data_IF_635264233741
#
_entry.id   IF_635264233741
#
_cell.length_a   1.000
_cell.length_b   1.000
_cell.length_c   1.000
_cell.angle_alpha   90.00
_cell.angle_beta   90.00
_cell.angle_gamma   90.00
#
_symmetry.space_group_name_H-M   'P 1'
#
loop_
_entity.id
_entity.type
_entity.pdbx_description
1 polymer ?
#
# COMPACT_ATOMS: atom_id res chain seq x y z
N UNK A 1 -47.91 -27.87 12.18
CA UNK A 1 -46.87 -28.25 12.36
C UNK A 1 -46.37 -27.65 11.85
N UNK A 2 -44.90 -26.62 12.73
CA UNK A 2 -44.05 -25.93 12.17
C UNK A 2 -42.87 -25.85 11.27
N UNK A 3 -42.54 -25.85 10.29
CA UNK A 3 -41.44 -26.05 9.30
C UNK A 3 -40.82 -25.20 10.04
N UNK A 4 -39.66 -25.88 10.46
CA UNK A 4 -38.19 -25.04 11.21
C UNK A 4 -37.35 -25.18 9.94
N UNK A 5 -37.38 -23.55 9.35
CA UNK A 5 -36.66 -23.15 8.31
C UNK A 5 -35.09 -23.56 9.10
N UNK A 6 -34.35 -24.30 8.30
CA UNK A 6 -33.26 -24.80 8.24
C UNK A 6 -31.74 -23.32 8.32
N UNK A 7 -31.12 -23.00 9.31
CA UNK A 7 -30.71 -21.65 8.93
C UNK A 7 -29.16 -22.20 7.89
N UNK A 8 -28.99 -20.82 7.28
CA UNK A 8 -28.24 -20.97 5.88
C UNK A 8 -26.65 -21.27 6.83
N UNK A 9 -26.37 -22.07 6.63
CA UNK A 9 -25.13 -22.52 7.53
C UNK A 9 -23.80 -21.62 6.36
N UNK A 10 -23.29 -20.88 7.20
CA UNK A 10 -22.21 -19.79 6.82
C UNK A 10 -20.99 -21.03 6.21
N UNK A 11 -20.67 -20.59 5.20
CA UNK A 11 -19.69 -21.15 4.32
C UNK A 11 -18.33 -21.12 5.23
N UNK A 12 -17.19 -22.57 5.35
CA UNK A 12 -16.23 -22.18 6.24
C UNK A 12 -15.38 -21.26 5.48
N UNK A 13 -14.45 -20.83 5.91
CA UNK A 13 -13.14 -19.83 5.39
C UNK A 13 -13.04 -20.41 4.21
N UNK A 14 -12.17 -21.81 4.39
CA UNK A 14 -11.85 -22.34 3.25
C UNK A 14 -13.01 -22.72 1.71
N UNK A 15 -13.89 -23.00 1.46
CA UNK A 15 -14.91 -22.90 0.51
C UNK A 15 -15.05 -21.48 0.31
N UNK A 16 -15.33 -20.79 0.97
CA UNK A 16 -15.35 -18.83 0.66
C UNK A 16 -14.07 -18.55 -0.07
N UNK A 17 -12.63 -18.87 0.29
CA UNK A 17 -11.67 -18.24 -0.29
C UNK A 17 -12.03 -19.26 -1.86
N UNK A 18 -11.90 -20.29 -1.78
CA UNK A 18 -12.23 -20.73 -2.74
C UNK A 18 -12.77 -20.55 -4.02
N UNK A 19 -14.30 -19.96 -3.53
CA UNK A 19 -15.21 -19.26 -4.68
C UNK A 19 -14.56 -18.30 -4.83
N UNK A 20 -14.07 -17.63 -3.83
CA UNK A 20 -13.54 -15.72 -4.51
C UNK A 20 -12.27 -16.62 -5.55
N UNK A 21 -11.08 -17.62 -5.07
CA UNK A 21 -10.33 -18.02 -6.04
C UNK A 21 -10.66 -17.86 -7.56
N UNK A 22 -11.53 -18.75 -7.47
CA UNK A 22 -12.29 -19.35 -9.14
C UNK A 22 -13.18 -17.85 -9.62
N UNK A 23 -13.42 -16.87 -9.20
CA UNK A 23 -14.43 -15.69 -9.54
C UNK A 23 -13.06 -14.97 -9.84
N UNK A 24 -12.36 -14.58 -9.52
CA UNK A 24 -11.36 -13.92 -9.94
C UNK A 24 -10.27 -14.30 -10.88
N UNK A 25 -10.01 -15.81 -11.05
CA UNK A 25 -9.49 -16.48 -11.92
C UNK A 25 -10.40 -16.06 -13.64
N UNK A 26 -11.49 -16.17 -13.25
CA UNK A 26 -12.69 -16.55 -14.64
C UNK A 26 -12.68 -15.10 -14.63
N UNK A 27 -13.13 -14.12 -14.27
CA UNK A 27 -13.02 -12.83 -14.54
C UNK A 27 -11.77 -12.02 -15.20
N UNK A 28 -10.31 -12.52 -14.11
CA UNK A 28 -8.64 -11.73 -14.86
C UNK A 28 -8.94 -12.50 -16.02
N UNK A 29 -9.28 -13.94 -16.85
CA UNK A 29 -8.87 -14.56 -17.93
C UNK A 29 -10.23 -13.99 -19.14
N UNK A 30 -11.60 -13.67 -18.62
CA UNK A 30 -12.85 -13.25 -19.41
C UNK A 30 -12.10 -11.60 -20.14
N UNK A 31 -11.72 -10.81 -19.15
CA UNK A 31 -11.26 -9.25 -19.10
C UNK A 31 -9.93 -8.83 -19.26
N UNK A 32 -9.12 -9.70 -19.49
CA UNK A 32 -7.70 -9.35 -19.07
C UNK A 32 -7.18 -8.25 -18.17
N UNK A 33 -8.02 -8.23 -16.99
CA UNK A 33 -7.73 -7.32 -16.07
C UNK A 33 -6.13 -7.30 -15.26
N UNK A 34 -6.08 -6.49 -14.32
CA UNK A 34 -4.72 -6.42 -13.76
C UNK A 34 -5.39 -6.75 -12.19
N UNK A 35 -4.53 -7.57 -11.26
CA UNK A 35 -5.28 -8.09 -9.63
C UNK A 35 -5.94 -7.23 -9.47
N UNK A 36 -5.74 -5.62 -9.19
CA UNK A 36 -6.28 -4.87 -8.76
C UNK A 36 -7.55 -4.72 -9.42
N UNK A 37 -7.95 -4.57 -10.42
CA UNK A 37 -9.14 -3.98 -10.65
C UNK A 37 -10.10 -5.34 -11.10
N UNK A 38 -9.67 -6.75 -10.98
CA UNK A 38 -10.60 -7.93 -10.90
C UNK A 38 -10.96 -7.57 -9.54
N UNK A 39 -9.87 -7.14 -8.36
CA UNK A 39 -10.36 -7.43 -7.10
C UNK A 39 -11.79 -6.70 -6.97
N UNK A 40 -11.91 -5.21 -7.29
CA UNK A 40 -12.59 -3.92 -7.02
C UNK A 40 -13.82 -4.43 -7.41
N UNK A 41 -13.76 -5.36 -9.07
CA UNK A 41 -15.22 -5.62 -9.85
C UNK A 41 -15.59 -6.90 -8.76
N UNK A 42 -14.59 -7.70 -8.35
CA UNK A 42 -15.54 -8.68 -7.43
C UNK A 42 -16.14 -7.88 -6.10
N UNK A 43 -15.52 -6.59 -5.91
CA UNK A 43 -15.94 -6.09 -4.74
C UNK A 43 -15.34 -6.18 -3.21
N UNK A 44 -14.09 -6.82 -3.69
CA UNK A 44 -13.41 -7.15 -2.39
C UNK A 44 -12.06 -5.82 -2.80
N UNK A 45 -11.17 -6.22 -1.37
CA UNK A 45 -9.81 -5.20 -1.49
C UNK A 45 -8.62 -6.29 -1.82
N UNK A 46 -8.04 -5.47 -2.67
CA UNK A 46 -6.50 -6.35 -2.96
C UNK A 46 -5.55 -7.59 -2.10
N UNK A 47 -5.96 -6.72 -1.07
CA UNK A 47 -5.01 -7.81 -0.22
C UNK A 47 -6.12 -8.98 0.08
N UNK A 48 -7.75 -8.46 0.39
CA UNK A 48 -8.43 -10.17 0.71
C UNK A 48 -8.22 -11.40 -0.58
N UNK A 49 -8.49 -10.52 -1.81
CA UNK A 49 -8.52 -11.27 -3.14
C UNK A 49 -6.93 -11.99 -3.24
N UNK A 50 -5.87 -11.44 -2.70
CA UNK A 50 -4.86 -11.88 -2.69
C UNK A 50 -4.77 -13.08 -1.53
N UNK A 51 -4.76 -12.35 -0.67
CA UNK A 51 -4.93 -14.05 0.85
C UNK A 51 -6.17 -15.24 0.60
N UNK A 52 -7.05 -15.00 -0.49
CA UNK A 52 -7.88 -15.77 -1.32
C UNK A 52 -6.71 -17.76 -1.40
N UNK A 53 -5.76 -16.99 -2.79
CA UNK A 53 -4.32 -17.93 -2.76
C UNK A 53 -3.45 -18.37 -1.36
N UNK A 54 -3.94 -17.94 -0.58
CA UNK A 54 -2.57 -18.54 0.64
C UNK A 54 -2.99 -19.92 0.55
N UNK A 55 -1.41 -20.44 0.80
CA UNK A 55 -1.33 -22.17 0.38
C UNK A 55 -1.37 -22.59 -0.91
N UNK A 56 -1.38 -21.90 -2.07
CA UNK A 56 -1.78 -22.40 -3.38
C UNK A 56 -0.15 -21.57 -3.44
N UNK A 57 -0.03 -20.46 -4.28
CA UNK A 57 1.10 -19.60 -4.66
C UNK A 57 1.29 -18.52 -4.43
N UNK A 58 0.87 -18.41 -2.57
CA UNK A 58 1.10 -17.22 -2.07
C UNK A 58 1.47 -17.91 -0.39
N UNK A 59 2.04 -17.17 -0.09
CA UNK A 59 2.83 -17.60 1.69
C UNK A 59 2.32 -16.34 1.99
N UNK A 60 1.46 -16.34 3.58
CA UNK A 60 1.83 -15.42 4.68
C UNK A 60 2.73 -15.02 5.04
N UNK A 61 3.30 -14.00 5.24
CA UNK A 61 4.31 -13.48 5.79
C UNK A 61 4.22 -12.62 7.75
N UNK A 62 4.64 -13.27 8.54
CA UNK A 62 4.61 -12.81 9.84
C UNK A 62 4.74 -11.35 9.76
N UNK A 63 3.74 -10.03 10.20
CA UNK A 63 4.03 -8.54 10.16
C UNK A 63 4.80 -8.10 11.36
N UNK A 64 5.95 -8.51 11.31
CA UNK A 64 7.04 -7.93 12.21
C UNK A 64 7.69 -6.96 11.06
N UNK A 65 7.34 -5.87 10.50
CA UNK A 65 7.71 -4.91 9.60
C UNK A 65 9.07 -4.38 9.66
N UNK A 66 9.61 -3.83 10.54
CA UNK A 66 10.72 -2.74 10.92
C UNK A 66 12.12 -3.98 10.41
N UNK A 67 11.67 -5.24 11.23
CA UNK A 67 12.87 -6.58 11.50
C UNK A 67 12.67 -7.13 10.12
N UNK A 68 11.48 -6.95 9.56
CA UNK A 68 11.45 -7.69 8.08
C UNK A 68 12.23 -6.65 7.02
N UNK A 69 11.92 -5.06 7.38
CA UNK A 69 12.79 -4.70 6.36
C UNK A 69 14.05 -4.21 6.15
N UNK A 70 14.79 -4.80 7.76
CA UNK A 70 16.12 -4.54 8.16
C UNK A 70 16.86 -5.82 6.73
N UNK A 71 15.98 -6.80 6.54
CA UNK A 71 16.51 -7.82 5.56
C UNK A 71 16.05 -7.34 4.37
N UNK A 72 15.75 -6.50 3.67
CA UNK A 72 15.13 -6.10 2.30
C UNK A 72 16.38 -5.99 1.45
N UNK A 73 17.48 -5.46 2.18
CA UNK A 73 18.67 -5.24 1.15
C UNK A 73 19.95 -6.92 0.84
N UNK A 74 19.28 -7.52 1.68
CA UNK A 74 19.62 -8.98 1.10
C UNK A 74 19.10 -9.86 -0.20
N UNK A 75 17.76 -9.30 -0.53
CA UNK A 75 17.38 -9.39 -2.15
C UNK A 75 18.40 -9.00 -3.20
N UNK A 76 19.37 -7.85 -3.02
CA UNK A 76 20.12 -7.20 -3.66
C UNK A 76 19.01 -6.50 -4.56
N UNK A 77 19.19 -6.34 -6.07
CA UNK A 77 18.87 -5.30 -6.93
C UNK A 77 17.39 -5.75 -6.94
N UNK A 78 16.10 -5.29 -6.71
CA UNK A 78 14.95 -5.26 -7.15
C UNK A 78 14.05 -4.35 -7.84
N UNK A 79 12.86 -4.52 -8.11
CA UNK A 79 11.79 -3.28 -8.34
C UNK A 79 10.87 -3.52 -7.15
N UNK A 80 10.79 -2.07 -6.62
CA UNK A 80 9.81 -1.21 -6.13
C UNK A 80 9.20 -0.66 -6.37
N UNK A 81 7.56 -1.11 -6.19
CA UNK A 81 6.47 -0.20 -6.50
C UNK A 81 5.63 0.26 -5.23
N UNK A 82 5.46 1.63 -5.41
CA UNK A 82 4.63 1.90 -4.65
C UNK A 82 3.51 2.96 -5.74
N UNK A 83 2.19 3.02 -5.04
CA UNK A 83 1.29 3.49 -6.17
C UNK A 83 -0.09 4.41 -5.10
N UNK A 84 -0.79 5.31 -5.97
CA UNK A 84 -2.26 5.36 -5.28
C UNK A 84 -3.07 5.54 -6.13
N UNK A 85 -4.16 5.47 -6.24
CA UNK A 85 -5.57 6.05 -7.14
C UNK A 85 -5.04 6.49 -8.86
N UNK A 86 -4.39 7.49 -8.68
CA UNK A 86 -3.46 8.71 -9.66
C UNK A 86 -2.52 8.14 -10.46
N UNK A 87 -1.47 7.62 -9.48
CA UNK A 87 -0.21 7.42 -9.75
C UNK A 87 0.66 6.16 -9.63
N UNK A 88 1.42 5.38 -10.18
CA UNK A 88 2.29 4.55 -10.25
C UNK A 88 3.51 4.47 -10.41
N UNK A 89 4.31 4.56 -9.08
CA UNK A 89 6.06 4.42 -9.10
C UNK A 89 6.43 3.05 -9.28
N UNK A 90 7.04 2.84 -10.36
CA UNK A 90 8.41 1.59 -10.26
C UNK A 90 9.78 2.39 -10.22
N UNK A 91 10.48 1.47 -9.12
CA UNK A 91 12.14 1.82 -9.11
C UNK A 91 12.64 0.60 -9.13
N UNK A 92 14.00 0.62 -10.31
CA UNK A 92 15.26 -0.49 -10.44
C UNK A 92 15.87 0.04 -9.01
N UNK A 93 16.56 -0.80 -8.02
CA UNK A 93 17.39 -0.40 -7.36
C UNK A 93 17.85 -1.46 -5.88
N UNK A 94 18.35 -1.24 -5.55
CA UNK A 94 18.76 -1.93 -3.78
C UNK A 94 18.33 -1.07 -2.77
N UNK A 95 17.78 -1.39 -1.58
CA UNK A 95 17.15 -1.30 -0.26
C UNK A 95 18.51 -1.27 0.16
N UNK A 96 19.15 0.13 -0.37
CA UNK A 96 20.44 0.72 0.67
C UNK A 96 20.11 1.35 1.70
N UNK A 97 21.03 1.36 2.83
CA UNK A 97 21.17 2.33 3.88
C UNK A 97 19.15 1.98 4.89
N UNK A 98 19.01 1.08 4.41
CA UNK A 98 18.10 0.60 5.24
C UNK A 98 18.02 1.11 7.41
N UNK A 99 17.24 1.75 7.69
CA UNK A 99 17.30 2.71 9.01
C UNK A 99 15.46 2.85 9.49
N UNK A 100 15.59 2.92 10.91
CA UNK A 100 14.36 2.41 11.33
C UNK A 100 14.84 3.56 13.02
N UNK A 101 13.65 4.25 13.06
CA UNK A 101 13.35 5.21 14.32
C UNK A 101 11.79 4.84 14.43
N UNK A 102 11.56 3.69 15.67
CA UNK A 102 10.14 3.06 16.12
C UNK A 102 9.45 2.87 14.91
N UNK A 103 8.41 3.01 14.68
CA UNK A 103 7.56 2.64 13.54
C UNK A 103 7.88 3.47 12.05
N UNK A 104 8.78 4.38 12.20
CA UNK A 104 9.11 5.54 10.45
C UNK A 104 10.66 4.19 10.27
N UNK A 105 10.43 3.73 9.05
CA UNK A 105 11.78 3.25 8.63
C UNK A 105 12.17 4.34 7.27
N UNK A 106 13.51 4.21 6.87
CA UNK A 106 13.78 4.99 5.99
C UNK A 106 14.51 3.72 4.72
N UNK A 107 14.57 4.10 3.98
CA UNK A 107 15.20 3.40 2.51
C UNK A 107 16.35 4.53 2.10
N UNK A 108 17.44 4.50 1.90
CA UNK A 108 18.58 5.91 1.29
C UNK A 108 19.39 5.61 0.21
N UNK A 109 19.04 5.52 -0.77
CA UNK A 109 19.91 5.23 -2.09
C UNK A 109 18.95 4.90 -3.11
N UNK A 110 19.28 4.49 -3.87
CA UNK A 110 18.58 3.90 -5.66
C UNK A 110 17.14 3.70 -4.96
N UNK A 111 16.85 3.08 -4.21
CA UNK A 111 15.23 3.26 -3.26
C UNK A 111 15.54 4.00 -2.61
N UNK A 112 14.75 5.02 -2.39
CA UNK A 112 14.89 6.13 -1.70
C UNK A 112 13.05 5.95 -1.49
N UNK A 113 12.76 5.68 0.19
CA UNK A 113 11.66 5.78 0.89
C UNK A 113 11.43 6.04 2.24
N UNK A 114 10.21 6.90 2.21
CA UNK A 114 9.97 7.01 3.99
C UNK A 114 8.61 5.65 4.06
N UNK A 115 8.40 5.01 5.65
CA UNK A 115 7.87 4.18 5.53
C UNK A 115 7.58 4.30 6.82
N UNK A 116 5.59 4.32 6.76
CA UNK A 116 4.97 4.81 7.79
C UNK A 116 4.58 2.95 8.07
N UNK A 117 5.14 2.18 9.07
CA UNK A 117 4.71 1.18 9.22
C UNK A 117 3.21 0.94 10.59
N UNK A 118 2.98 1.76 11.09
CA UNK A 118 1.98 1.78 11.53
C UNK A 118 0.33 1.83 10.71
N UNK A 119 1.03 2.07 9.52
CA UNK A 119 0.06 1.68 8.81
C UNK A 119 -0.22 0.27 7.86
N UNK A 120 0.47 -0.49 8.28
CA UNK A 120 0.99 -1.64 7.71
C UNK A 120 0.22 -2.72 8.18
N UNK A 121 -0.36 -3.74 7.79
CA UNK A 121 -1.47 -4.73 8.69
C UNK A 121 -1.23 -6.42 7.81
N UNK A 122 -0.31 -6.19 6.67
CA UNK A 122 -0.02 -7.62 6.37
C UNK A 122 0.65 -7.73 5.22
N UNK A 123 1.27 -8.97 4.75
CA UNK A 123 2.66 -9.31 4.05
C UNK A 123 1.93 -10.39 3.48
N UNK A 124 2.36 -10.68 2.22
CA UNK A 124 2.63 -11.68 1.13
C UNK A 124 3.83 -12.27 0.56
N UNK A 125 4.59 -13.21 0.59
CA UNK A 125 5.23 -13.51 -0.85
C UNK A 125 4.10 -14.38 -1.57
N UNK A 126 4.74 -13.94 -3.17
CA UNK A 126 3.76 -14.70 -4.31
C UNK A 126 4.40 -14.99 -5.48
N UNK A 127 3.92 -15.99 -6.06
CA UNK A 127 4.91 -16.57 -7.30
C UNK A 127 3.76 -16.61 -8.46
N UNK A 128 3.99 -15.89 -8.95
CA UNK A 128 3.25 -15.61 -10.13
C UNK A 128 3.91 -16.46 -11.38
N UNK A 129 3.25 -17.70 -12.11
CA UNK A 129 3.75 -17.99 -13.20
C UNK A 129 3.06 -17.26 -14.38
N UNK A 130 3.98 -16.47 -15.36
CA UNK A 130 3.97 -15.37 -16.17
C UNK A 130 4.14 -16.14 -17.27
N UNK A 131 4.18 -15.58 -19.00
CA UNK A 131 4.56 -16.23 -20.02
C UNK A 131 6.17 -15.68 -20.34
N UNK A 132 6.90 -14.95 -19.17
CA UNK A 132 8.27 -14.87 -19.13
C UNK A 132 8.53 -15.10 -18.06
N UNK A 133 8.28 -16.36 -17.36
CA UNK A 133 8.56 -17.54 -16.47
C UNK A 133 8.04 -17.03 -14.94
N UNK A 134 8.57 -17.48 -13.70
CA UNK A 134 8.20 -17.07 -12.22
C UNK A 134 8.46 -16.12 -12.24
N UNK A 135 7.56 -15.03 -11.64
CA UNK A 135 7.18 -14.04 -10.99
C UNK A 135 7.71 -14.48 -9.38
N UNK A 136 8.71 -13.83 -8.88
CA UNK A 136 8.34 -13.93 -7.15
C UNK A 136 8.17 -12.60 -7.06
N UNK A 137 7.26 -11.86 -5.65
CA UNK A 137 7.02 -10.69 -5.23
C UNK A 137 6.91 -10.51 -3.62
N UNK A 138 7.30 -9.52 -3.06
CA UNK A 138 6.61 -9.11 -1.59
C UNK A 138 5.66 -8.51 -1.73
N UNK A 139 4.24 -8.47 -1.21
CA UNK A 139 3.22 -7.40 -1.55
C UNK A 139 2.84 -7.36 0.27
N UNK A 140 2.59 -6.02 0.57
CA UNK A 140 2.38 -5.48 1.93
C UNK A 140 0.92 -4.70 1.54
N UNK A 141 0.26 -4.54 2.92
CA UNK A 141 -1.32 -4.27 2.64
C UNK A 141 -1.27 -3.31 3.85
N UNK A 142 -2.40 -2.32 3.77
CA UNK A 142 -2.83 -1.89 4.94
C UNK A 142 -4.11 -2.72 5.45
N UNK A 143 -4.54 -2.13 6.57
CA UNK A 143 -5.20 -2.54 7.40
C UNK A 143 -7.06 -2.78 6.42
N UNK A 144 -6.82 -2.28 5.76
CA UNK A 144 -8.24 -2.06 4.73
C UNK A 144 -7.93 -2.85 3.15
N UNK A 145 -6.73 -3.79 3.61
CA UNK A 145 -6.59 -4.64 2.53
C UNK A 145 -6.06 -3.52 0.85
N UNK A 146 -5.56 -2.92 0.97
CA UNK A 146 -5.17 -1.53 -0.23
C UNK A 146 -3.59 -1.89 -0.20
N UNK A 147 -2.82 -2.13 -1.24
CA UNK A 147 -1.96 -2.20 -1.65
C UNK A 147 -0.81 -0.84 -1.12
N UNK A 148 -0.33 -0.98 -0.13
CA UNK A 148 0.78 0.18 0.18
C UNK A 148 2.41 -0.04 -0.42
N UNK A 149 2.66 -1.36 -0.79
CA UNK A 149 4.40 -1.42 -1.03
C UNK A 149 4.25 -2.93 -1.74
N UNK A 150 4.97 -3.06 -2.85
CA UNK A 150 5.65 -4.51 -3.52
C UNK A 150 6.98 -4.32 -3.91
N UNK A 151 7.58 -5.52 -3.56
CA UNK A 151 8.90 -5.71 -4.30
C UNK A 151 8.64 -7.06 -5.31
N UNK A 152 9.41 -6.46 -6.52
CA UNK A 152 9.24 -7.59 -7.46
C UNK A 152 10.94 -8.34 -7.67
N UNK A 153 10.74 -9.14 -7.72
CA UNK A 153 12.76 -9.60 -7.88
C UNK A 153 12.43 -9.67 -9.59
N UNK A 154 13.92 -9.42 -10.29
CA UNK A 154 14.19 -9.23 -11.32
C UNK A 154 15.34 -10.94 -11.77
N UNK A 155 15.49 -10.41 -12.89
CA UNK A 155 16.41 -11.44 -13.28
C UNK A 155 17.89 -11.54 -12.55
N UNK A 156 18.25 -10.34 -12.14
CA UNK A 156 19.53 -10.04 -11.60
C UNK A 156 19.32 -9.84 -9.55
N UNK A 157 18.33 -10.09 -9.64
CA UNK A 157 18.11 -10.35 -7.58
C UNK A 157 18.40 -11.23 -7.14
N UNK A 158 18.57 -11.84 -6.05
CA UNK A 158 18.72 -12.86 -5.40
C UNK A 158 17.92 -13.46 -5.25
N UNK A 159 17.41 -14.99 -5.94
CA UNK A 159 16.22 -15.43 -5.69
C UNK A 159 16.35 -16.38 -4.29
N UNK A 160 18.00 -16.39 -4.29
CA UNK A 160 17.87 -17.37 -2.86
C UNK A 160 17.75 -17.21 -1.72
N UNK A 161 18.31 -15.93 -1.92
CA UNK A 161 17.60 -14.93 -0.58
C UNK A 161 16.31 -14.20 -0.41
N UNK A 162 15.71 -14.55 -1.50
CA UNK A 162 14.08 -14.53 -1.37
C UNK A 162 13.38 -15.50 -0.85
N UNK A 163 14.02 -16.65 -0.91
CA UNK A 163 13.72 -18.56 -0.51
C UNK A 163 13.59 -18.36 1.06
N UNK A 164 14.77 -17.92 1.05
CA UNK A 164 15.27 -18.29 2.72
C UNK A 164 15.08 -16.92 3.08
N UNK A 165 14.00 -15.91 2.57
CA UNK A 165 13.64 -14.39 3.17
C UNK A 165 11.67 -15.34 3.96
N UNK A 166 11.45 -15.89 2.74
CA UNK A 166 10.22 -16.35 2.88
C UNK A 166 9.98 -17.38 3.85
N UNK A 167 11.22 -18.14 3.74
CA UNK A 167 11.08 -19.26 4.53
C UNK A 167 11.43 -19.07 6.63
N UNK A 168 11.77 -18.00 6.84
CA UNK A 168 12.19 -17.20 8.05
C UNK A 168 10.93 -16.13 8.45
N UNK A 169 10.07 -15.48 7.53
CA UNK A 169 9.00 -14.96 7.79
C UNK A 169 7.80 -15.77 7.40
N UNK A 170 7.76 -16.76 7.07
CA UNK A 170 6.08 -17.56 7.22
C UNK A 170 5.57 -17.51 8.68
N UNK A 171 4.55 -16.93 8.50
CA UNK A 171 3.70 -16.89 8.93
C UNK A 171 3.40 -17.88 10.06
N UNK A 172 3.20 -18.09 11.30
CA UNK A 172 2.66 -19.40 11.81
C UNK A 172 1.19 -20.15 11.31
N UNK A 173 -0.12 -19.49 11.00
CA UNK A 173 -0.88 -19.12 10.41
C UNK A 173 -1.09 -19.13 8.83
N UNK A 174 -1.56 -20.27 7.81
CA UNK A 174 -1.78 -19.46 6.68
C UNK A 174 -3.35 -19.73 6.15
N UNK A 175 -3.87 -19.26 7.04
CA UNK A 175 -5.31 -19.35 6.49
C UNK A 175 -5.31 -18.16 5.27
N UNK A 176 -6.16 -18.78 4.16
CA UNK A 176 -6.82 -18.33 3.22
C UNK A 176 -7.50 -16.74 3.06
N UNK A 177 -7.72 -16.48 4.36
CA UNK A 177 -8.72 -15.08 4.95
C UNK A 177 -7.72 -13.74 5.37
N UNK A 178 -8.53 -12.93 4.76
CA UNK A 178 -7.98 -11.63 5.26
C UNK A 178 -8.85 -10.73 5.89
N UNK A 179 -8.81 -10.21 7.42
CA UNK A 179 -9.71 -9.63 7.94
C UNK A 179 -9.56 -8.12 8.00
N UNK A 180 -10.10 -8.03 6.47
CA UNK A 180 -9.93 -6.28 7.03
C UNK A 180 -10.78 -5.07 7.45
N UNK A 181 -10.62 -4.25 7.78
CA UNK A 181 -10.64 -2.81 8.52
C UNK A 181 -11.34 -2.01 7.78
N UNK A 182 -12.65 -1.71 7.73
CA UNK A 182 -13.44 -0.26 7.20
C UNK A 182 -12.22 0.95 6.98
N UNK A 183 -12.46 1.76 6.14
CA UNK A 183 -11.99 3.13 6.55
C UNK A 183 -12.49 4.37 7.22
N UNK A 184 -11.77 4.69 8.38
CA UNK A 184 -12.12 5.53 8.63
C UNK A 184 -12.68 6.60 8.08
N UNK A 185 -14.09 7.57 8.84
CA UNK A 185 -14.75 8.92 7.99
C UNK A 185 -13.52 9.85 7.76
N UNK A 186 -13.48 10.37 6.83
CA UNK A 186 -12.71 11.74 6.62
C UNK A 186 -13.68 12.93 7.34
N UNK A 187 -13.30 13.40 8.30
CA UNK A 187 -13.12 14.50 8.88
C UNK A 187 -13.81 15.75 7.68
N UNK A 188 -14.70 16.70 7.20
CA UNK A 188 -14.87 17.72 6.71
C UNK A 188 -13.93 19.01 6.95
N UNK A 189 -13.49 19.62 6.03
CA UNK A 189 -12.61 20.38 6.12
C UNK A 189 -13.78 21.97 7.33
N UNK A 190 -12.99 22.57 8.21
CA UNK A 190 -13.19 23.38 8.58
C UNK A 190 -13.58 24.67 8.02
N UNK A 191 -14.84 25.48 7.90
CA UNK A 191 -14.70 26.87 7.12
C UNK A 191 -13.65 27.76 6.97
N UNK A 192 -13.70 28.48 5.85
CA UNK A 192 -11.67 28.89 6.16
C UNK A 192 -11.94 30.28 6.93
N UNK A 193 -13.03 30.79 7.12
CA UNK A 193 -13.31 31.97 7.83
C UNK A 193 -12.96 31.43 9.50
N UNK A 194 -13.19 30.30 9.87
CA UNK A 194 -13.11 29.84 11.47
C UNK A 194 -11.34 29.86 11.86
N UNK A 195 -10.68 30.04 10.42
CA UNK A 195 -8.82 29.50 10.31
C UNK A 195 -8.13 30.98 11.06
N UNK A 196 -7.10 31.01 12.00
CA UNK A 196 -6.32 32.11 11.82
C UNK A 196 -5.57 31.95 10.61
N UNK A 197 -6.06 32.17 9.64
CA UNK A 197 -5.03 32.92 8.19
C UNK A 197 -3.72 33.08 8.25
N UNK A 198 -4.12 34.47 9.16
CA UNK A 198 -2.82 35.66 9.84
C UNK A 198 -1.17 34.34 10.69
N UNK A 199 -1.72 33.91 11.49
CA UNK A 199 -0.96 32.96 12.15
C UNK A 199 -0.51 31.98 11.47
N UNK A 200 -1.71 31.26 10.87
CA UNK A 200 -0.78 30.31 9.56
C UNK A 200 -0.08 30.98 8.59
N UNK A 201 -0.40 31.81 7.96
CA UNK A 201 0.77 32.60 7.42
C UNK A 201 2.07 32.90 7.79
N UNK A 202 1.80 33.10 9.03
CA UNK A 202 3.10 33.64 9.81
C UNK A 202 3.85 32.18 10.15
N UNK A 203 3.42 31.42 10.79
CA UNK A 203 3.85 29.80 10.79
C UNK A 203 4.59 29.17 9.82
N UNK A 204 3.93 29.12 8.66
CA UNK A 204 4.40 28.72 7.32
C UNK A 204 5.48 29.18 6.73
N UNK A 205 5.55 30.82 6.84
CA UNK A 205 6.57 31.95 6.68
C UNK A 205 8.34 31.74 7.19
N UNK A 206 7.71 31.15 8.49
CA UNK A 206 9.16 30.89 9.92
C UNK A 206 9.42 29.95 9.32
N UNK A 207 9.01 28.51 8.67
CA UNK A 207 9.55 27.41 8.35
C UNK A 207 10.81 27.37 8.04
N UNK A 208 11.60 26.20 8.27
CA UNK A 208 13.27 26.57 8.02
C UNK A 208 13.31 24.68 7.42
N UNK A 209 12.41 23.94 7.34
CA UNK A 209 12.14 22.58 7.17
C UNK A 209 10.94 21.99 6.36
N UNK A 210 11.04 21.29 5.64
CA UNK A 210 9.46 20.96 4.88
C UNK A 210 8.84 19.79 5.82
N UNK A 211 9.46 19.59 6.60
CA UNK A 211 8.99 18.45 7.68
C UNK A 211 7.75 19.01 8.94
N UNK A 212 8.21 20.87 8.87
CA UNK A 212 7.63 21.36 9.75
C UNK A 212 6.07 21.59 9.39
N UNK A 213 5.75 21.66 8.08
CA UNK A 213 4.60 21.75 7.22
C UNK A 213 3.23 21.03 8.15
N UNK A 214 3.66 19.65 8.00
CA UNK A 214 2.77 18.76 8.81
C UNK A 214 2.65 19.45 10.46
N UNK A 215 2.71 19.57 11.32
CA UNK A 215 2.75 19.83 12.07
C UNK A 215 2.35 21.10 12.29
N UNK A 216 2.64 21.87 11.46
CA UNK A 216 1.68 23.48 11.31
C UNK A 216 -0.03 23.11 10.58
N UNK A 217 0.15 22.27 9.60
CA UNK A 217 -1.48 22.15 9.11
C UNK A 217 -2.40 21.45 10.49
N UNK A 218 -1.35 20.42 11.13
CA UNK A 218 -2.23 19.77 12.38
C UNK A 218 -2.58 21.10 13.40
N UNK A 219 -1.37 21.99 13.89
CA UNK A 219 -1.98 23.28 14.79
C UNK A 219 -3.29 23.80 14.41
N UNK A 220 -3.12 24.05 13.13
CA UNK A 220 -4.21 25.39 12.67
C UNK A 220 -5.41 24.58 11.99
N UNK A 221 -5.29 23.35 12.10
CA UNK A 221 -6.34 22.32 12.12
C UNK A 221 -6.89 22.49 10.10
N UNK A 222 -6.34 22.58 9.62
CA UNK A 222 -6.04 22.56 8.01
C UNK A 222 -5.71 21.49 7.29
N UNK A 223 -6.77 21.35 6.37
CA UNK A 223 -6.37 19.63 5.27
C UNK A 223 -5.08 20.35 4.43
N UNK A 224 -4.62 19.17 3.78
CA UNK A 224 -3.55 19.78 3.01
C UNK A 224 -4.16 21.29 1.67
N UNK A 225 -5.04 20.39 0.76
CA UNK A 225 -5.71 21.62 -0.10
C UNK A 225 -6.12 22.28 0.73
N UNK A 226 -7.26 22.84 1.99
CA UNK A 226 -7.41 24.12 2.53
C UNK A 226 -6.17 24.99 2.65
N UNK A 227 -4.97 24.71 3.32
CA UNK A 227 -3.77 24.86 3.29
C UNK A 227 -3.01 25.69 2.35
N UNK A 228 -2.79 25.24 0.92
CA UNK A 228 -2.79 25.28 -0.37
C UNK A 228 -3.40 26.88 -0.94
N UNK A 229 -5.06 26.70 -0.30
CA UNK A 229 -5.60 27.58 -0.94
C UNK A 229 -6.10 28.59 0.26
N UNK A 230 -5.41 28.37 1.70
CA UNK A 230 -5.48 29.64 2.67
C UNK A 230 -3.68 30.44 2.45
N UNK A 231 -2.75 30.01 1.69
CA UNK A 231 -1.60 30.23 1.80
C UNK A 231 -1.38 31.49 1.31
N UNK A 232 -0.11 32.13 1.86
CA UNK A 232 0.02 33.35 1.15
C UNK A 232 0.47 33.23 -0.61
N UNK A 233 0.39 33.97 -1.55
CA UNK A 233 0.25 33.98 -2.71
C UNK A 233 1.56 33.41 -3.15
N UNK A 234 2.64 33.85 -2.51
CA UNK A 234 4.48 33.72 -2.74
C UNK A 234 4.78 32.53 -2.69
N UNK A 235 3.58 31.92 -1.38
CA UNK A 235 4.06 30.19 -1.61
C UNK A 235 3.85 29.37 -2.71
N UNK A 236 2.34 29.85 -2.60
CA UNK A 236 1.36 28.69 -3.29
C UNK A 236 0.30 29.61 -4.12
N UNK A 237 0.41 29.13 -5.81
CA UNK A 237 -1.02 29.61 -6.52
C UNK A 237 -1.31 28.40 -7.40
N UNK A 238 -2.58 28.23 -7.60
CA UNK A 238 -2.93 27.01 -8.76
C UNK A 238 -2.83 27.73 -9.87
N UNK A 239 -2.35 26.21 -10.69
CA UNK A 239 -1.74 26.17 -11.91
C UNK A 239 -2.90 25.39 -12.85
N UNK A 240 -2.97 25.45 -14.26
CA UNK A 240 -3.46 24.75 -15.14
C UNK A 240 -3.52 23.05 -15.08
N UNK A 241 -4.41 22.58 -14.14
CA UNK A 241 -4.63 21.26 -14.58
C UNK A 241 -4.08 19.82 -15.55
N UNK A 242 -4.82 20.77 -16.51
CA UNK A 242 -4.39 19.79 -17.92
C UNK A 242 -3.18 19.50 -18.20
N UNK A 243 -2.06 20.30 -18.12
CA UNK A 243 -1.63 20.45 -19.07
C UNK A 243 0.04 20.98 -17.96
N UNK A 244 0.06 21.30 -16.98
CA UNK A 244 1.00 22.10 -16.10
C UNK A 244 2.10 20.48 -15.39
N UNK A 245 1.72 20.06 -15.32
CA UNK A 245 2.75 18.59 -14.87
C UNK A 245 3.55 17.78 -16.13
N UNK A 246 2.65 17.96 -17.20
CA UNK A 246 3.38 17.74 -18.44
C UNK A 246 4.34 18.31 -19.34
N UNK A 247 3.67 20.05 -18.81
CA UNK A 247 5.07 20.97 -19.24
C UNK A 247 6.21 21.08 -18.37
N UNK A 248 6.18 20.41 -17.05
CA UNK A 248 7.27 20.29 -16.40
C UNK A 248 8.23 19.39 -16.34
N UNK A 249 7.60 17.91 -17.08
CA UNK A 249 8.19 16.32 -17.15
C UNK A 249 8.69 16.57 -19.02
N UNK A 250 8.45 17.69 -19.56
CA UNK A 250 8.79 17.48 -21.23
C UNK A 250 9.90 18.75 -20.98
#
# INVERSE_FOLDING_TARGET
MMQSALPAQAATPARAAAALRDAFVKLKAERQLRNRDVAQALGVSEGEALAAFVGEHVVRLDARFPQMFEEMPRLGRVMALTRNDAAVHEKDGEYAQMSHDGPIGLALGDIDLRIFYRHWASAFAVRDETPHGPLKSLQFFDAQGHAIHKVYLRAHSDHAAYDAFVARWRAASQEPALDVVPAASKQPERADSDIDVAGFRAAWGAMTDTHQFFGITQRFGVSRMQALRLADPQYAYPVETAHALRHVLE
#
